data_IF_760241033056
#
_entry.id   IF_760241033056
#
_cell.length_a   1.000
_cell.length_b   1.000
_cell.length_c   1.000
_cell.angle_alpha   90.00
_cell.angle_beta   90.00
_cell.angle_gamma   90.00
#
_symmetry.space_group_name_H-M   'P 1'
#
loop_
_entity.id
_entity.type
_entity.pdbx_description
1 polymer ?
#
# COMPACT_ATOMS: atom_id res chain seq x y z
N UNK A 1 -5.56 6.12 -3.34
CA UNK A 1 -5.41 4.45 -3.02
C UNK A 1 -7.03 4.21 -2.92
N UNK A 2 -6.93 5.25 -1.87
CA UNK A 2 -8.54 5.27 -0.82
C UNK A 2 -9.78 4.66 -1.60
N UNK A 3 -9.64 5.93 -3.09
CA UNK A 3 -10.81 6.15 -3.48
C UNK A 3 -10.73 5.20 -4.62
N UNK A 4 -9.35 4.50 -4.92
CA UNK A 4 -9.73 3.63 -6.24
C UNK A 4 -9.65 2.21 -5.64
N UNK A 5 -9.36 2.12 -4.53
CA UNK A 5 -10.09 0.78 -3.79
C UNK A 5 -11.66 0.99 -3.84
N UNK A 6 -12.07 2.16 -3.37
CA UNK A 6 -13.30 1.65 -3.16
C UNK A 6 -14.49 1.47 -4.38
N UNK A 7 -13.62 2.26 -5.14
CA UNK A 7 -14.24 1.94 -6.76
C UNK A 7 -13.65 0.13 -7.09
N UNK A 8 -13.05 -0.22 -7.14
CA UNK A 8 -12.69 -1.57 -7.28
C UNK A 8 -13.90 -2.38 -6.36
N UNK A 9 -13.91 -2.11 -5.49
CA UNK A 9 -14.98 -2.74 -4.52
C UNK A 9 -16.04 -2.48 -4.37
N UNK A 10 -16.79 -1.31 -5.14
CA UNK A 10 -18.20 -0.97 -5.00
C UNK A 10 -18.80 -1.07 -6.41
N UNK A 11 -17.93 -0.35 -7.05
CA UNK A 11 -18.64 0.25 -8.48
C UNK A 11 -17.49 -0.52 -10.23
N UNK A 12 -16.85 -1.51 -9.69
CA UNK A 12 -16.05 -2.46 -10.79
C UNK A 12 -17.12 -3.55 -11.27
N UNK A 13 -17.77 -3.64 -12.33
CA UNK A 13 -17.92 -4.66 -12.01
C UNK A 13 -17.40 -6.08 -12.48
N UNK A 14 -15.91 -6.35 -12.97
CA UNK A 14 -14.89 -7.07 -12.58
C UNK A 14 -13.97 -7.47 -11.23
N UNK A 15 -14.46 -7.96 -10.93
CA UNK A 15 -13.56 -8.93 -9.72
C UNK A 15 -12.42 -8.34 -9.72
N UNK A 16 -11.18 -7.71 -8.27
CA UNK A 16 -10.37 -7.37 -8.84
C UNK A 16 -9.77 -7.69 -7.63
N UNK A 17 -9.06 -8.63 -7.85
CA UNK A 17 -8.46 -9.92 -6.68
C UNK A 17 -7.06 -9.38 -6.50
N UNK A 18 -5.74 -8.75 -7.06
CA UNK A 18 -5.22 -8.45 -7.48
C UNK A 18 -4.80 -7.12 -6.36
N UNK A 19 -6.22 -6.48 -6.00
CA UNK A 19 -5.72 -5.14 -5.03
C UNK A 19 -5.75 -5.82 -3.59
N UNK A 20 -6.45 -6.99 -3.32
CA UNK A 20 -6.76 -7.78 -1.84
C UNK A 20 -4.71 -7.97 -1.67
N UNK A 21 -4.51 -9.10 -2.93
CA UNK A 21 -2.69 -9.07 -2.98
C UNK A 21 -2.00 -8.00 -2.57
N UNK A 22 -2.10 -6.84 -3.48
CA UNK A 22 -1.21 -5.85 -3.13
C UNK A 22 -1.30 -5.49 -1.51
N UNK A 23 -2.40 -5.18 -1.26
CA UNK A 23 -2.58 -5.15 0.17
C UNK A 23 -1.93 -5.88 1.38
N UNK A 24 -2.05 -7.22 0.75
CA UNK A 24 -1.16 -8.05 1.86
C UNK A 24 0.51 -7.95 1.43
N UNK A 25 0.82 -7.92 0.01
CA UNK A 25 2.50 -7.34 0.27
C UNK A 25 2.51 -6.12 0.96
N UNK A 26 2.08 -5.18 1.11
CA UNK A 26 1.97 -4.09 1.94
C UNK A 26 1.95 -3.79 3.15
N UNK A 27 1.27 -4.91 3.65
CA UNK A 27 1.37 -5.58 5.03
C UNK A 27 2.33 -6.48 5.35
N UNK A 28 3.10 -7.27 4.50
CA UNK A 28 4.35 -8.07 4.48
C UNK A 28 5.68 -6.97 4.21
N UNK A 29 5.54 -5.76 4.06
CA UNK A 29 6.53 -4.75 4.09
C UNK A 29 6.61 -4.20 5.44
N UNK A 30 5.93 -4.56 6.19
CA UNK A 30 5.72 -3.79 7.56
C UNK A 30 6.39 -4.51 8.71
N UNK A 31 6.24 -5.85 7.95
CA UNK A 31 6.77 -6.72 9.44
C UNK A 31 7.95 -6.57 9.51
N UNK A 32 8.09 -6.60 10.87
CA UNK A 32 9.81 -6.32 11.38
C UNK A 32 10.75 -7.33 11.49
N UNK A 33 10.18 -8.35 11.73
CA UNK A 33 10.94 -9.87 12.37
C UNK A 33 10.82 -10.87 11.42
N UNK A 34 11.78 -11.43 10.86
CA UNK A 34 12.14 -12.45 9.46
C UNK A 34 11.26 -13.41 9.58
N UNK A 35 10.91 -14.35 10.99
CA UNK A 35 10.05 -15.28 11.29
C UNK A 35 8.86 -15.21 10.69
N UNK A 36 8.01 -13.91 11.58
CA UNK A 36 6.74 -13.22 10.64
C UNK A 36 6.73 -13.34 9.14
N UNK A 37 7.88 -12.53 8.83
CA UNK A 37 7.79 -12.17 7.20
C UNK A 37 7.87 -13.79 6.52
N UNK A 38 8.50 -15.02 7.43
CA UNK A 38 8.28 -16.13 6.76
C UNK A 38 6.78 -17.04 6.83
N UNK A 39 6.38 -16.93 7.83
CA UNK A 39 5.47 -17.18 7.91
C UNK A 39 3.92 -16.39 7.73
N UNK A 40 3.99 -14.79 7.24
CA UNK A 40 3.25 -14.31 6.34
C UNK A 40 2.94 -14.79 4.72
N UNK A 41 4.72 -14.42 4.39
CA UNK A 41 5.32 -14.74 2.97
C UNK A 41 4.25 -16.27 2.82
N UNK A 42 4.72 -17.39 3.55
CA UNK A 42 4.22 -18.44 3.32
C UNK A 42 2.32 -18.62 2.50
N UNK A 43 1.86 -17.82 3.94
CA UNK A 43 0.68 -17.46 3.66
C UNK A 43 -0.33 -16.38 2.74
N UNK A 44 0.82 -15.74 2.20
CA UNK A 44 0.49 -14.97 0.75
C UNK A 44 0.90 -15.81 -0.30
N UNK A 45 1.74 -16.46 -0.41
CA UNK A 45 2.51 -17.20 -1.38
C UNK A 45 1.33 -18.47 -1.42
N UNK A 46 0.83 -19.20 -0.96
CA UNK A 46 -0.34 -19.93 -0.72
C UNK A 46 -1.57 -19.61 -1.16
N UNK A 47 -2.03 -18.36 -0.60
CA UNK A 47 -3.19 -17.95 -0.85
C UNK A 47 -3.69 -17.40 -2.64
N UNK A 48 -2.53 -16.91 -2.72
CA UNK A 48 -2.55 -15.89 -3.97
C UNK A 48 -1.48 -16.52 -5.37
N UNK A 49 -0.62 -17.14 -4.82
CA UNK A 49 0.33 -17.47 -5.78
C UNK A 49 -0.10 -18.87 -6.50
N UNK A 50 0.14 -19.46 -5.24
CA UNK A 50 -0.66 -21.45 -5.50
C UNK A 50 -1.56 -21.53 -6.25
N UNK A 51 -2.59 -20.59 -5.45
CA UNK A 51 -4.16 -20.78 -6.13
C UNK A 51 -4.12 -20.86 -7.23
N UNK A 52 -3.77 -19.26 -8.04
CA UNK A 52 -3.73 -19.28 -9.30
C UNK A 52 -2.95 -20.22 -10.29
N UNK A 53 -1.39 -20.79 -10.12
CA UNK A 53 -0.74 -22.14 -10.51
C UNK A 53 -1.60 -23.45 -10.68
N UNK A 54 -2.63 -22.91 -9.80
CA UNK A 54 -3.47 -24.68 -9.74
C UNK A 54 -4.09 -24.69 -10.50
N UNK A 55 -4.58 -23.42 -11.11
CA UNK A 55 -5.99 -23.39 -12.17
C UNK A 55 -5.78 -22.69 -13.73
N UNK A 56 -4.21 -23.20 -13.81
CA UNK A 56 -3.48 -22.47 -14.63
C UNK A 56 -3.93 -21.47 -15.84
N UNK A 57 -4.49 -20.11 -14.10
CA UNK A 57 -4.98 -18.68 -14.66
C UNK A 57 -4.35 -18.13 -14.43
N UNK A 58 -2.43 -18.35 -14.77
CA UNK A 58 -1.21 -17.47 -14.47
C UNK A 58 -1.38 -16.19 -14.99
N UNK A 59 -1.59 -15.46 -14.55
CA UNK A 59 -1.28 -13.63 -14.98
C UNK A 59 -0.06 -12.95 -14.77
N UNK A 60 0.89 -13.62 -13.88
CA UNK A 60 2.44 -13.59 -13.70
C UNK A 60 3.21 -14.10 -13.88
N UNK A 61 4.71 -13.82 -14.00
CA UNK A 61 5.76 -14.18 -14.23
C UNK A 61 6.27 -15.24 -14.09
N UNK A 62 7.00 -16.12 -15.00
CA UNK A 62 7.60 -17.00 -14.30
C UNK A 62 8.87 -16.78 -13.02
N UNK A 63 9.11 -15.79 -13.73
CA UNK A 63 10.69 -15.62 -13.11
C UNK A 63 10.10 -14.28 -11.21
N UNK A 64 8.93 -14.24 -11.03
CA UNK A 64 8.62 -13.46 -10.20
C UNK A 64 8.35 -15.02 -9.29
N UNK A 65 7.80 -16.20 -9.97
CA UNK A 65 7.06 -17.22 -9.37
C UNK A 65 8.13 -17.81 -8.59
N UNK A 66 9.34 -18.46 -9.90
CA UNK A 66 10.51 -18.68 -9.12
C UNK A 66 11.58 -17.91 -8.16
N UNK A 67 11.80 -16.68 -8.25
CA UNK A 67 12.26 -15.65 -7.34
C UNK A 67 11.63 -16.01 -6.09
N UNK A 68 10.45 -15.99 -5.63
CA UNK A 68 10.03 -15.72 -4.38
C UNK A 68 9.75 -16.98 -3.72
N UNK A 69 8.95 -18.19 -4.90
CA UNK A 69 9.62 -19.32 -4.37
C UNK A 69 11.17 -20.52 -3.84
N UNK A 70 12.11 -19.47 -4.33
CA UNK A 70 13.70 -19.78 -4.08
C UNK A 70 13.93 -19.15 -2.69
N UNK A 71 13.20 -17.91 -2.65
CA UNK A 71 13.39 -17.05 -1.38
C UNK A 71 12.58 -17.81 -0.21
N UNK A 72 11.63 -18.28 -0.32
CA UNK A 72 10.75 -18.57 0.72
C UNK A 72 11.23 -20.40 1.32
N UNK A 73 11.83 -20.97 -0.01
CA UNK A 73 12.39 -22.61 0.65
C UNK A 73 13.61 -22.74 0.85
N UNK A 74 15.17 -21.06 0.74
CA UNK A 74 16.18 -21.03 1.39
C UNK A 74 15.78 -20.27 2.77
N UNK A 75 14.88 -19.66 3.33
CA UNK A 75 14.54 -19.64 4.32
C UNK A 75 14.39 -20.77 5.55
N UNK A 76 15.70 -21.01 6.50
CA UNK A 76 15.23 -21.80 7.69
C UNK A 76 15.71 -20.92 9.17
N UNK A 77 14.22 -20.99 9.91
CA UNK A 77 14.30 -20.55 10.89
C UNK A 77 16.04 -20.48 11.78
N UNK A 78 15.86 -21.94 11.49
CA UNK A 78 17.64 -22.56 12.54
C UNK A 78 18.60 -21.63 12.12
N UNK A 79 19.10 -20.96 11.06
CA UNK A 79 19.54 -20.55 10.24
C UNK A 79 20.28 -18.75 10.35
N UNK A 80 20.86 -18.17 11.04
CA UNK A 80 21.08 -16.84 11.17
C UNK A 80 21.74 -16.18 10.23
N UNK A 81 21.99 -16.13 8.85
CA UNK A 81 22.60 -16.30 7.71
C UNK A 81 21.20 -15.98 6.91
N UNK A 82 19.81 -16.13 6.97
CA UNK A 82 19.19 -16.33 5.97
C UNK A 82 18.08 -15.09 6.14
N UNK A 83 18.59 -13.88 6.10
CA UNK A 83 17.34 -13.10 6.34
C UNK A 83 16.27 -12.83 4.87
N UNK A 84 14.88 -13.02 5.26
CA UNK A 84 14.14 -12.44 4.57
C UNK A 84 13.68 -11.02 3.86
N UNK A 85 13.89 -10.67 2.71
CA UNK A 85 14.43 -9.25 2.25
C UNK A 85 12.65 -8.90 3.09
N UNK A 86 12.73 -8.05 3.14
CA UNK A 86 10.69 -7.16 2.80
C UNK A 86 10.30 -6.64 1.42
N UNK A 87 11.11 -7.07 0.22
CA UNK A 87 10.72 -6.54 -0.90
C UNK A 87 10.67 -7.50 -1.81
N UNK A 88 10.68 -9.06 -1.31
CA UNK A 88 10.23 -10.48 -1.84
C UNK A 88 9.57 -9.96 -2.63
N UNK A 89 8.07 -9.75 -2.68
CA UNK A 89 7.21 -9.41 -3.45
C UNK A 89 6.96 -8.33 -4.42
N UNK A 90 8.76 -7.94 -4.71
CA UNK A 90 8.51 -6.44 -5.37
C UNK A 90 7.97 -6.99 -6.55
N UNK A 91 8.43 -7.57 -7.45
CA UNK A 91 8.27 -8.47 -8.76
C UNK A 91 6.76 -8.48 -9.05
N UNK A 92 6.01 -9.23 -7.90
CA UNK A 92 4.59 -9.40 -8.33
C UNK A 92 3.53 -7.98 -7.88
N UNK A 93 4.18 -7.06 -7.25
CA UNK A 93 4.04 -5.54 -7.29
C UNK A 93 3.86 -5.14 -8.06
N UNK A 94 4.67 -4.89 -8.60
CA UNK A 94 5.38 -4.27 -10.22
C UNK A 94 4.13 -4.75 -11.33
N UNK A 95 3.70 -6.14 -11.40
CA UNK A 95 3.01 -6.67 -12.28
C UNK A 95 1.44 -6.13 -11.89
N UNK A 96 1.01 -6.60 -10.71
CA UNK A 96 0.19 -6.15 -10.02
C UNK A 96 -0.38 -4.78 -10.32
N UNK A 97 0.17 -3.85 -10.09
CA UNK A 97 0.44 -2.25 -10.85
C UNK A 97 0.16 -2.12 -12.11
N UNK A 98 1.45 -2.94 -12.99
CA UNK A 98 1.02 -3.08 -14.29
C UNK A 98 -0.18 -3.36 -15.40
N UNK A 99 -0.93 -4.06 -14.34
CA UNK A 99 -2.03 -5.12 -14.58
C UNK A 99 -3.76 -3.43 -14.42
N UNK A 100 -3.07 -3.11 -13.14
CA UNK A 100 -4.21 -1.91 -12.43
C UNK A 100 -4.62 -1.16 -13.47
N UNK A 101 -2.97 -0.58 -13.77
CA UNK A 101 -3.20 0.79 -14.72
C UNK A 101 -3.64 0.65 -16.25
N UNK A 102 -3.73 -0.53 -16.67
CA UNK A 102 -4.76 -0.62 -17.87
C UNK A 102 -6.32 -0.32 -17.60
N UNK A 103 -7.44 -1.05 -18.46
CA UNK A 103 -8.89 -1.00 -18.53
C UNK A 103 -9.51 -0.75 -17.17
N UNK A 104 -8.81 -1.26 -15.91
CA UNK A 104 -10.03 -1.12 -14.92
C UNK A 104 -9.00 0.26 -14.59
N UNK A 105 -8.19 1.15 -14.32
CA UNK A 105 -7.87 2.30 -14.28
C UNK A 105 -8.27 3.58 -15.12
N UNK A 106 -8.47 3.06 -16.34
CA UNK A 106 -9.68 3.96 -17.19
C UNK A 106 -10.97 3.83 -16.80
N UNK A 107 -11.57 2.62 -16.89
CA UNK A 107 -12.66 3.18 -15.99
C UNK A 107 -13.02 3.36 -15.00
N UNK A 108 -11.74 3.33 -14.48
CA UNK A 108 -11.95 4.84 -12.62
C UNK A 108 -11.83 5.71 -12.93
N UNK A 109 -11.46 6.34 -14.37
CA UNK A 109 -11.33 7.81 -14.69
C UNK A 109 -12.45 8.48 -14.73
N UNK A 110 -13.72 7.56 -15.34
CA UNK A 110 -14.62 8.06 -16.28
C UNK A 110 -15.71 7.84 -15.24
N UNK A 111 -15.20 6.88 -13.99
CA UNK A 111 -16.45 7.22 -12.77
C UNK A 111 -16.20 8.67 -11.71
N UNK A 112 -17.66 7.89 -11.33
CA UNK A 112 -17.79 9.32 -9.98
C UNK A 112 -16.80 9.14 -8.84
N UNK A 113 -15.86 8.28 -8.62
CA UNK A 113 -14.78 7.94 -7.60
C UNK A 113 -13.95 8.58 -7.93
N UNK A 114 -13.38 9.01 -9.23
CA UNK A 114 -12.43 9.96 -10.16
C UNK A 114 -12.88 11.34 -9.77
N UNK A 115 -14.28 11.44 -10.03
CA UNK A 115 -14.53 12.88 -9.70
C UNK A 115 -14.90 13.22 -8.16
N UNK A 116 -14.63 12.33 -7.17
CA UNK A 116 -14.49 12.57 -5.86
C UNK A 116 -13.06 12.27 -5.40
N UNK A 117 -12.11 12.02 -6.29
CA UNK A 117 -11.20 12.00 -6.04
C UNK A 117 -10.51 13.63 -6.58
N UNK A 118 -10.65 14.28 -7.63
CA UNK A 118 -10.66 15.14 -8.32
C UNK A 118 -11.35 16.74 -6.89
N UNK A 119 -12.17 16.02 -6.42
CA UNK A 119 -12.43 17.13 -5.16
C UNK A 119 -11.54 17.67 -4.73
N UNK A 120 -10.97 16.36 -3.57
CA UNK A 120 -9.84 16.31 -2.76
C UNK A 120 -8.75 16.67 -3.14
N UNK A 121 -8.67 16.77 -4.38
CA UNK A 121 -7.10 17.51 -4.73
C UNK A 121 -7.25 19.17 -5.38
N UNK A 122 -8.62 19.12 -5.40
CA UNK A 122 -9.12 20.71 -5.69
C UNK A 122 -8.98 20.91 -4.31
N UNK A 123 -9.37 20.85 -3.03
CA UNK A 123 -9.51 21.06 -2.03
C UNK A 123 -7.81 21.05 -1.40
N UNK A 124 -7.02 20.07 -1.86
CA UNK A 124 -5.67 20.14 -1.57
C UNK A 124 -4.73 21.13 -2.11
N UNK A 125 -4.82 21.43 -3.27
CA UNK A 125 -4.23 22.57 -4.08
C UNK A 125 -4.55 23.97 -4.05
N UNK A 126 -5.76 24.03 -3.17
CA UNK A 126 -6.53 25.60 -2.90
C UNK A 126 -6.06 25.76 -1.28
N UNK A 127 -5.46 24.86 -0.56
CA UNK A 127 -4.80 25.05 0.83
C UNK A 127 -4.09 26.84 1.30
N UNK A 128 -5.09 27.75 1.98
CA UNK A 128 -4.20 28.74 2.21
C UNK A 128 -3.96 28.58 3.59
N UNK A 129 -3.30 28.14 3.80
CA UNK A 129 -2.67 28.03 5.44
C UNK A 129 -2.72 29.79 6.42
N UNK A 130 -3.14 30.22 7.33
CA UNK A 130 -3.25 31.27 8.49
C UNK A 130 -2.86 30.77 9.73
N UNK A 131 -2.32 31.63 10.97
CA UNK A 131 -2.79 30.97 12.03
C UNK A 131 -4.20 30.91 12.80
N UNK A 132 -5.23 31.31 11.82
CA UNK A 132 -6.88 30.76 12.40
C UNK A 132 -6.51 29.30 12.17
N UNK A 133 -5.88 28.62 11.31
CA UNK A 133 -6.37 27.30 10.93
C UNK A 133 -5.89 26.72 12.13
N UNK A 134 -5.20 27.31 13.08
CA UNK A 134 -4.46 26.95 14.10
C UNK A 134 -4.97 26.78 15.53
N UNK A 135 -5.06 25.99 16.20
CA UNK A 135 -5.50 26.10 17.78
C UNK A 135 -3.89 26.43 18.18
N UNK A 136 -3.36 27.27 18.22
CA UNK A 136 -2.14 27.34 19.29
C UNK A 136 -2.24 27.26 20.57
N UNK A 137 -1.07 26.43 20.97
CA UNK A 137 -0.80 26.12 22.97
C UNK A 137 0.00 26.78 23.27
N UNK A 138 0.58 25.73 24.58
CA UNK A 138 1.99 26.39 24.83
C UNK A 138 2.80 26.30 23.97
N UNK A 139 4.05 26.91 24.37
CA UNK A 139 5.52 26.76 24.20
C UNK A 139 5.85 25.31 24.28
N UNK A 140 6.73 24.79 23.65
CA UNK A 140 7.24 23.37 24.06
C UNK A 140 8.57 23.56 23.42
N UNK A 141 9.40 24.52 23.46
CA UNK A 141 10.62 24.90 23.22
C UNK A 141 11.15 26.16 22.58
N UNK A 142 12.23 27.28 22.66
CA UNK A 142 12.25 28.29 22.16
C UNK A 142 14.35 28.10 22.07
N UNK A 143 13.91 29.30 21.16
CA UNK A 143 15.64 29.22 20.56
C UNK A 143 15.81 30.77 20.30
N UNK A 144 17.06 31.14 19.53
CA UNK A 144 17.60 32.22 18.82
C UNK A 144 16.53 33.05 18.35
N UNK A 145 16.11 32.29 17.22
CA UNK A 145 15.35 32.66 16.07
C UNK A 145 13.58 32.66 16.47
N UNK A 146 13.49 32.22 17.58
CA UNK A 146 11.84 32.24 18.20
C UNK A 146 11.47 31.18 18.66
N UNK A 147 10.45 30.64 18.86
CA UNK A 147 9.54 29.76 19.99
C UNK A 147 8.89 28.73 19.21
N UNK A 148 8.78 27.40 19.29
CA UNK A 148 7.79 26.39 18.79
C UNK A 148 6.19 25.82 19.97
N UNK A 149 5.46 25.83 18.97
CA UNK A 149 4.23 25.94 19.96
C UNK A 149 3.62 24.74 19.33
N UNK A 150 3.38 23.42 20.32
CA UNK A 150 2.31 22.97 20.44
C UNK A 150 0.95 23.46 19.61
N UNK A 151 0.18 23.17 18.73
CA UNK A 151 -1.19 23.29 18.06
C UNK A 151 -1.84 22.47 17.61
N UNK A 152 -2.88 22.61 17.26
CA UNK A 152 -3.86 21.63 16.98
C UNK A 152 -4.68 22.42 15.36
N UNK A 153 -4.37 21.67 13.90
CA UNK A 153 -5.35 21.86 13.04
C UNK A 153 -7.24 21.67 13.05
N UNK A 154 -7.43 23.26 12.95
CA UNK A 154 -9.16 23.62 13.34
C UNK A 154 -9.58 22.51 12.31
N UNK A 155 -9.42 22.27 11.21
CA UNK A 155 -10.36 21.37 10.62
C UNK A 155 -10.33 19.78 11.17
N UNK A 156 -8.98 19.15 10.78
CA UNK A 156 -8.72 17.97 11.35
C UNK A 156 -8.20 17.42 12.45
N UNK A 157 -8.49 18.41 13.61
CA UNK A 157 -8.11 17.89 15.40
C UNK A 157 -6.71 17.58 15.38
N UNK A 158 -5.89 17.43 14.03
CA UNK A 158 -4.74 16.82 14.26
C UNK A 158 -3.85 17.52 15.04
N UNK A 159 -3.36 17.10 16.11
CA UNK A 159 -2.37 17.87 17.13
C UNK A 159 -0.94 17.15 16.49
#
# INVERSE_FOLDING_TARGET
>A
FLVFKEFCTTLCDEPVPQLKFYEEIKRFEKLETDEERWRVGKEIYDQFIMRELLSNSHTYSERAIESVKKHLSKYNPNNSKNSLPSNLFEPYKKEICDLLRGRIFDKFIESEKYTRFCQWKNFELNIQLTMNDFSVHRIIGRGGFGEVYGCRKADTGKM
#
